data_IF_801052642968
#
_entry.id   IF_801052642968
#
_cell.length_a   1.000
_cell.length_b   1.000
_cell.length_c   1.000
_cell.angle_alpha   90.00
_cell.angle_beta   90.00
_cell.angle_gamma   90.00
#
_symmetry.space_group_name_H-M   'P 1'
#
loop_
_entity.id
_entity.type
_entity.pdbx_description
1 polymer ?
#
# COMPACT_ATOMS: atom_id res chain seq x y z
N UNK A 1 -15.08 -5.91 -2.27
CA UNK A 1 -14.37 -5.48 -1.24
C UNK A 1 -14.42 -5.88 0.17
N UNK A 2 -15.81 -5.79 0.66
CA UNK A 2 -16.15 -6.38 1.95
C UNK A 2 -15.53 -8.10 2.36
N UNK A 3 -16.21 -8.90 1.28
CA UNK A 3 -15.73 -10.44 1.21
C UNK A 3 -13.74 -10.40 1.29
N UNK A 4 -13.38 -9.72 0.30
CA UNK A 4 -11.79 -10.11 0.08
C UNK A 4 -11.46 -9.46 1.43
N UNK A 5 -12.10 -8.45 1.85
CA UNK A 5 -11.12 -8.30 3.62
C UNK A 5 -11.60 -8.92 4.34
N UNK A 6 -12.79 -9.38 4.55
CA UNK A 6 -12.76 -10.30 6.12
C UNK A 6 -12.06 -11.70 5.16
N UNK A 7 -11.60 -12.21 4.48
CA UNK A 7 -10.96 -13.41 3.97
C UNK A 7 -9.27 -12.79 4.46
N UNK A 8 -8.95 -11.60 3.71
CA UNK A 8 -7.60 -11.24 4.06
C UNK A 8 -7.32 -11.30 5.60
N UNK A 9 -8.20 -10.32 6.53
CA UNK A 9 -8.11 -10.62 7.82
C UNK A 9 -8.11 -12.05 8.46
N UNK A 10 -8.68 -12.80 8.45
CA UNK A 10 -8.58 -14.33 8.49
C UNK A 10 -7.52 -14.75 7.94
N UNK A 11 -6.87 -14.74 7.07
CA UNK A 11 -5.52 -14.91 6.53
C UNK A 11 -4.64 -14.24 7.46
N UNK A 12 -4.65 -12.78 7.38
CA UNK A 12 -3.78 -12.58 8.34
C UNK A 12 -3.50 -13.01 9.90
N UNK A 13 -4.45 -13.32 10.40
CA UNK A 13 -4.44 -14.33 11.51
C UNK A 13 -3.92 -15.91 11.56
N UNK A 14 -3.95 -16.06 10.61
CA UNK A 14 -3.37 -17.27 10.45
C UNK A 14 -1.92 -17.18 10.21
N UNK A 15 -1.14 -16.10 9.60
CA UNK A 15 0.00 -15.98 8.90
C UNK A 15 0.52 -15.27 9.83
N UNK A 16 0.09 -14.66 10.87
CA UNK A 16 0.84 -14.00 11.68
C UNK A 16 -0.02 -14.62 13.09
N UNK A 17 0.61 -15.74 13.71
CA UNK A 17 -0.08 -16.46 14.60
C UNK A 17 -0.28 -15.55 16.60
N UNK A 18 -0.79 -15.56 17.83
CA UNK A 18 -0.26 -15.32 18.58
C UNK A 18 0.99 -16.28 19.14
N UNK A 19 2.00 -15.54 19.59
CA UNK A 19 3.13 -15.73 20.27
C UNK A 19 3.03 -16.46 21.56
N UNK A 20 3.83 -16.95 22.34
CA UNK A 20 4.08 -16.89 23.52
C UNK A 20 5.32 -17.33 24.02
N UNK A 21 6.29 -17.16 25.00
CA UNK A 21 6.89 -17.32 25.91
C UNK A 21 7.96 -15.48 25.47
N UNK A 22 9.40 -15.87 24.82
CA UNK A 22 10.03 -14.47 25.72
C UNK A 22 9.94 -13.70 24.82
N UNK A 23 9.47 -14.26 23.68
CA UNK A 23 9.57 -13.07 22.16
C UNK A 23 7.69 -12.47 22.64
N UNK A 24 6.89 -13.02 23.33
CA UNK A 24 5.33 -12.54 22.99
C UNK A 24 5.50 -11.02 22.60
N UNK A 25 5.95 -9.89 23.66
CA UNK A 25 5.88 -8.82 23.37
C UNK A 25 5.90 -8.18 22.05
N UNK A 26 6.74 -8.68 20.85
CA UNK A 26 7.20 -8.26 19.83
C UNK A 26 6.36 -8.69 18.91
N UNK A 27 5.75 -10.20 19.07
CA UNK A 27 4.64 -10.60 18.46
C UNK A 27 2.97 -9.51 18.99
N UNK A 28 2.79 -9.22 20.14
CA UNK A 28 1.82 -8.61 20.17
C UNK A 28 1.64 -6.71 19.39
N UNK A 29 3.36 -6.46 19.40
CA UNK A 29 3.56 -4.81 18.79
C UNK A 29 2.91 -5.18 17.31
N UNK A 30 3.51 -6.18 16.50
CA UNK A 30 3.28 -6.24 15.37
C UNK A 30 1.75 -6.19 14.96
N UNK A 31 0.99 -7.38 15.93
CA UNK A 31 -0.49 -7.83 15.55
C UNK A 31 -1.24 -6.49 16.44
N UNK A 32 -0.70 -5.72 16.96
CA UNK A 32 -1.36 -4.27 17.41
C UNK A 32 -1.36 -3.78 16.12
N UNK A 33 -0.69 -2.90 14.95
CA UNK A 33 -0.47 -2.53 13.81
C UNK A 33 -1.19 -3.04 12.79
N UNK A 34 -0.86 -4.16 12.86
CA UNK A 34 -1.21 -5.24 11.16
C UNK A 34 -3.08 -5.38 11.68
N UNK A 35 -3.05 -5.29 12.64
CA UNK A 35 -4.62 -5.31 13.17
C UNK A 35 -5.69 -4.10 13.46
N UNK A 36 -4.87 -3.41 13.81
CA UNK A 36 -5.21 -1.51 13.35
C UNK A 36 -6.72 -1.21 12.80
N UNK A 37 -7.05 -1.95 12.05
CA UNK A 37 -8.08 -1.61 11.00
C UNK A 37 -7.10 -0.94 10.00
N UNK A 38 -8.14 -0.68 8.66
CA UNK A 38 -7.80 -0.48 7.43
C UNK A 38 -8.75 -0.75 6.51
N UNK A 39 -8.52 0.27 5.33
CA UNK A 39 -9.00 -0.75 3.81
C UNK A 39 -8.57 -1.73 3.16
N UNK A 40 -7.79 -2.28 3.31
CA UNK A 40 -6.72 -3.39 2.62
C UNK A 40 -6.39 -3.50 1.05
N UNK A 41 -6.73 -2.27 1.05
CA UNK A 41 -6.80 -1.74 -0.69
C UNK A 41 -5.60 -2.66 -1.51
N UNK A 42 -4.31 -2.87 -1.05
CA UNK A 42 -3.34 -3.44 -1.64
C UNK A 42 -3.37 -4.75 -1.73
N UNK A 43 -3.81 -5.26 -0.79
CA UNK A 43 -4.33 -7.00 -0.96
C UNK A 43 -5.23 -7.51 -1.59
N UNK A 44 -6.71 -5.97 -1.37
CA UNK A 44 -7.67 -6.24 -2.32
C UNK A 44 -7.21 -6.37 -3.47
N UNK A 45 -6.02 -5.18 -4.41
CA UNK A 45 -5.83 -4.99 -5.71
C UNK A 45 -5.40 -6.27 -6.15
N UNK A 46 -4.51 -7.07 -5.56
CA UNK A 46 -3.95 -7.95 -5.78
C UNK A 46 -4.83 -9.26 -6.12
N UNK A 47 -5.82 -9.86 -5.28
CA UNK A 47 -6.49 -10.57 -5.30
C UNK A 47 -7.09 -10.46 -6.31
N UNK A 48 -8.00 -8.80 -6.93
CA UNK A 48 -8.64 -8.77 -7.92
C UNK A 48 -7.76 -8.78 -9.19
N UNK A 49 -6.48 -8.38 -9.48
CA UNK A 49 -5.91 -8.54 -10.66
C UNK A 49 -5.31 -10.10 -10.71
N UNK A 50 -5.29 -10.93 -9.81
CA UNK A 50 -5.57 -12.76 -10.12
C UNK A 50 -6.22 -13.06 -10.65
N UNK A 51 -7.69 -12.46 -9.89
CA UNK A 51 -9.03 -12.90 -10.67
C UNK A 51 -9.39 -12.01 -11.98
N UNK A 52 -9.12 -10.99 -12.39
CA UNK A 52 -9.16 -10.33 -13.84
C UNK A 52 -8.03 -11.48 -14.78
N UNK A 53 -6.85 -11.82 -14.50
CA UNK A 53 -6.14 -12.80 -14.91
C UNK A 53 -6.81 -13.95 -15.14
N UNK A 54 -7.32 -14.34 -14.65
CA UNK A 54 -8.21 -15.84 -14.68
C UNK A 54 -7.86 -16.74 -13.29
N UNK A 55 -6.71 -16.59 -12.89
CA UNK A 55 -6.04 -17.06 -11.47
C UNK A 55 -6.89 -17.33 -10.39
N UNK A 56 -6.65 -18.49 -9.34
CA UNK A 56 -7.36 -18.60 -8.12
C UNK A 56 -6.66 -17.51 -7.84
N UNK A 57 -7.52 -16.73 -6.65
CA UNK A 57 -7.38 -15.91 -5.54
C UNK A 57 -6.98 -16.23 -4.16
N UNK A 58 -7.35 -17.31 -3.97
CA UNK A 58 -7.19 -18.36 -2.75
C UNK A 58 -5.43 -19.26 -2.52
N UNK A 59 -4.96 -19.04 -3.99
CA UNK A 59 -3.60 -19.87 -3.91
C UNK A 59 -2.35 -18.60 -3.65
N UNK A 60 -3.08 -17.96 -4.11
CA UNK A 60 -2.47 -16.36 -4.24
C UNK A 60 -2.51 -15.57 -2.45
N UNK A 61 -3.14 -16.13 -1.68
CA UNK A 61 -3.47 -15.09 -0.10
C UNK A 61 -2.51 -14.74 0.81
N UNK A 62 -1.48 -16.04 0.53
CA UNK A 62 -0.13 -15.78 0.90
C UNK A 62 0.20 -14.27 0.76
N UNK A 63 0.78 -14.42 -0.32
CA UNK A 63 1.31 -13.17 -1.48
C UNK A 63 0.54 -11.69 -1.07
N UNK A 64 -1.05 -11.72 -0.85
CA UNK A 64 -1.72 -10.58 -0.62
C UNK A 64 -1.08 -10.33 1.13
N UNK A 65 -1.16 -11.23 2.16
CA UNK A 65 -0.90 -10.89 2.96
C UNK A 65 -0.01 -10.22 3.41
N UNK A 66 1.57 -10.83 2.63
CA UNK A 66 2.83 -10.31 2.69
C UNK A 66 2.81 -8.53 2.00
N UNK A 67 1.59 -8.67 1.15
CA UNK A 67 1.84 -6.59 0.93
C UNK A 67 1.45 -6.04 1.71
N UNK A 68 0.31 -6.49 2.94
CA UNK A 68 0.00 -5.30 3.64
C UNK A 68 0.49 -5.94 5.24
N UNK A 69 1.71 -7.11 5.26
CA UNK A 69 2.40 -6.68 6.01
C UNK A 69 3.73 -5.66 6.08
N UNK A 70 3.99 -5.78 4.22
CA UNK A 70 5.08 -4.73 3.88
C UNK A 70 4.15 -3.10 4.27
N UNK A 71 3.23 -2.80 3.65
CA UNK A 71 2.47 -2.07 3.93
C UNK A 71 2.26 -1.49 5.36
N UNK A 72 2.32 -2.26 6.39
CA UNK A 72 2.37 -1.76 7.97
C UNK A 72 3.58 -1.95 8.65
N UNK A 73 4.72 -2.31 7.93
CA UNK A 73 5.66 -2.07 8.73
C UNK A 73 6.32 -0.62 7.98
N UNK A 74 6.22 -0.55 6.93
CA UNK A 74 6.43 0.93 6.82
C UNK A 74 5.20 2.13 7.20
N UNK A 75 4.55 2.02 8.16
CA UNK A 75 3.67 2.65 8.53
C UNK A 75 3.67 2.62 10.51
N UNK A 76 4.43 1.50 10.51
CA UNK A 76 4.97 1.46 12.28
C UNK A 76 6.69 2.51 12.07
N UNK A 77 7.53 2.12 11.06
CA UNK A 77 8.48 3.35 11.13
C UNK A 77 8.00 4.62 10.56
N UNK A 78 7.33 4.62 9.85
CA UNK A 78 6.62 6.34 9.09
C UNK A 78 6.58 7.25 10.73
N UNK A 79 5.79 6.13 11.59
CA UNK A 79 5.32 6.87 12.72
C UNK A 79 6.60 7.48 14.01
N UNK A 80 7.36 6.64 13.91
CA UNK A 80 8.76 6.78 15.04
C UNK A 80 9.01 8.15 15.11
N UNK A 81 9.56 8.56 16.26
CA UNK A 81 10.14 9.82 16.46
C UNK A 81 10.88 10.53 15.86
N UNK A 82 11.95 9.52 15.18
CA UNK A 82 13.03 9.98 14.33
C UNK A 82 12.43 9.99 12.40
N UNK A 83 11.50 9.91 12.34
CA UNK A 83 10.52 10.26 11.45
C UNK A 83 9.16 10.79 11.15
N UNK A 84 7.88 10.87 11.28
CA UNK A 84 7.05 11.97 11.35
C UNK A 84 6.67 11.95 12.69
N UNK A 85 6.87 11.03 13.31
CA UNK A 85 6.32 11.21 15.17
C UNK A 85 4.99 11.89 14.98
N UNK A 86 4.31 10.60 14.58
CA UNK A 86 3.01 11.00 15.08
C UNK A 86 2.37 9.80 16.50
N UNK A 87 1.43 10.77 17.18
CA UNK A 87 1.04 9.91 18.28
C UNK A 87 0.27 8.99 17.89
N UNK A 88 -0.71 9.44 17.15
CA UNK A 88 -1.97 8.64 17.03
C UNK A 88 -2.22 8.13 15.24
N UNK A 89 -2.67 6.72 15.08
CA UNK A 89 -2.58 6.37 13.39
C UNK A 89 -4.34 5.83 13.69
N UNK A 90 -5.20 6.16 12.96
CA UNK A 90 -6.49 5.72 12.79
C UNK A 90 -7.17 5.61 13.90
N UNK A 91 -7.24 6.49 14.93
CA UNK A 91 -7.81 6.77 16.14
C UNK A 91 -7.18 6.20 17.17
N UNK A 92 -6.01 5.86 16.89
CA UNK A 92 -5.52 4.55 17.88
C UNK A 92 -3.98 5.34 18.42
N UNK A 93 -3.76 5.31 19.39
CA UNK A 93 -2.33 5.94 19.72
C UNK A 93 -1.42 4.72 18.75
N UNK A 94 0.23 5.27 18.28
CA UNK A 94 0.87 4.17 17.52
C UNK A 94 1.87 3.86 17.91
N UNK A 95 2.74 2.54 17.18
CA UNK A 95 3.12 1.53 17.70
C UNK A 95 4.14 1.99 19.06
N UNK A 96 4.82 3.05 18.30
CA UNK A 96 5.63 3.55 19.94
C UNK A 96 5.43 3.99 20.60
N UNK A 97 4.52 4.62 20.55
CA UNK A 97 3.40 5.12 22.38
C UNK A 97 3.21 3.79 23.10
N UNK A 98 2.84 2.67 22.15
CA UNK A 98 2.31 1.86 23.10
C UNK A 98 3.37 0.86 23.81
N UNK A 99 4.65 0.71 23.26
CA UNK A 99 5.37 -0.26 23.41
C UNK A 99 6.69 0.23 23.31
N UNK A 100 6.98 1.27 22.97
CA UNK A 100 7.98 2.29 23.17
C UNK A 100 9.01 2.03 21.96
N UNK A 101 9.85 2.90 21.72
CA UNK A 101 10.27 3.30 19.86
C UNK A 101 11.38 1.93 19.21
N UNK A 102 12.15 0.92 20.51
CA UNK A 102 12.95 -0.46 20.55
C UNK A 102 12.23 -1.15 19.78
N UNK A 103 11.31 -1.51 20.30
CA UNK A 103 9.98 -2.52 20.15
C UNK A 103 9.41 -1.82 18.79
N UNK A 104 8.96 -0.94 18.76
CA UNK A 104 8.31 -0.54 17.45
C UNK A 104 8.91 -0.60 16.10
N UNK A 105 10.57 -0.20 15.87
CA UNK A 105 11.57 -0.64 15.13
C UNK A 105 11.57 -1.81 15.18
N UNK A 106 11.67 -3.01 16.20
CA UNK A 106 11.75 -4.10 15.42
C UNK A 106 10.42 -4.71 15.06
N UNK A 107 9.68 -4.27 15.38
CA UNK A 107 7.98 -4.82 15.10
C UNK A 107 8.34 -4.63 13.15
N UNK A 108 8.04 -3.60 12.82
CA UNK A 108 8.55 -2.79 11.75
C UNK A 108 9.14 -4.05 11.12
N UNK A 109 10.97 -4.61 11.59
CA UNK A 109 11.52 -5.48 10.82
C UNK A 109 11.14 -6.54 10.62
N UNK A 110 10.74 -6.98 12.22
CA UNK A 110 10.30 -8.36 11.86
C UNK A 110 8.60 -8.42 10.69
N UNK A 111 8.08 -7.58 10.53
CA UNK A 111 7.11 -7.51 9.78
C UNK A 111 7.20 -7.68 8.25
N UNK A 112 8.73 -6.81 8.00
CA UNK A 112 9.45 -6.94 6.68
C UNK A 112 9.66 -8.64 6.37
N UNK A 113 10.32 -8.95 7.42
CA UNK A 113 10.98 -10.16 7.32
C UNK A 113 9.77 -10.99 7.29
N UNK A 114 8.51 -11.15 7.93
CA UNK A 114 7.80 -12.03 7.98
C UNK A 114 6.70 -12.25 6.86
N UNK A 115 6.99 -10.64 5.74
CA UNK A 115 6.06 -10.60 4.74
C UNK A 115 6.69 -12.30 3.42
N UNK A 116 8.09 -11.65 3.25
CA UNK A 116 9.16 -12.98 2.98
C UNK A 116 8.84 -14.54 3.47
N UNK A 117 8.63 -14.43 4.41
CA UNK A 117 8.99 -16.01 5.31
C UNK A 117 7.73 -16.17 4.59
N UNK A 118 6.37 -15.79 4.29
CA UNK A 118 4.76 -16.27 4.23
C UNK A 118 4.83 -16.36 2.69
N UNK A 119 5.94 -15.53 1.67
CA UNK A 119 5.72 -15.81 0.33
C UNK A 119 6.54 -17.06 -0.25
N UNK A 120 7.61 -17.81 0.62
CA UNK A 120 8.69 -18.22 0.05
C UNK A 120 7.31 -19.51 0.84
N UNK A 121 7.04 -19.66 2.25
CA UNK A 121 6.66 -20.97 2.84
C UNK A 121 5.33 -21.07 1.77
N UNK A 122 4.47 -20.05 1.44
CA UNK A 122 2.95 -20.70 0.42
C UNK A 122 3.42 -21.09 -0.85
N UNK A 123 4.72 -20.61 -1.18
CA UNK A 123 5.49 -21.11 -2.62
C UNK A 123 5.87 -22.71 -2.56
N UNK A 124 6.68 -22.82 -1.28
CA UNK A 124 6.98 -24.04 -0.85
C UNK A 124 5.86 -25.42 -0.85
N UNK A 125 4.39 -24.33 -0.52
CA UNK A 125 3.23 -25.43 -0.53
C UNK A 125 2.66 -25.40 -1.84
N UNK A 126 2.68 -24.33 -2.33
CA UNK A 126 1.21 -24.45 -3.52
C UNK A 126 2.21 -25.39 -4.82
N UNK A 127 1.34 -25.47 -5.68
CA UNK A 127 1.54 -26.07 -6.78
C UNK A 127 1.78 -24.89 -7.99
N UNK A 128 2.22 -23.68 -7.26
CA UNK A 128 2.84 -22.39 -8.38
C UNK A 128 4.01 -22.57 -9.00
N UNK A 129 3.94 -22.22 -10.45
CA UNK A 129 5.00 -21.96 -11.11
C UNK A 129 6.46 -21.16 -10.52
N UNK A 130 7.46 -21.83 -9.83
CA UNK A 130 8.19 -21.47 -8.93
C UNK A 130 9.05 -19.95 -9.63
N UNK A 131 9.04 -20.22 -10.86
CA UNK A 131 10.02 -18.43 -11.73
C UNK A 131 8.98 -17.80 -11.55
N UNK A 132 7.61 -18.17 -11.38
CA UNK A 132 6.57 -16.55 -11.08
C UNK A 132 6.48 -16.28 -10.16
N UNK A 133 6.39 -17.22 -9.15
CA UNK A 133 6.90 -16.84 -7.24
C UNK A 133 8.29 -16.15 -7.64
N UNK A 134 9.26 -16.38 -7.92
CA UNK A 134 10.31 -15.44 -7.86
C UNK A 134 10.12 -14.46 -8.50
N UNK A 135 9.92 -14.36 -9.87
CA UNK A 135 9.24 -12.78 -10.43
C UNK A 135 8.68 -11.76 -9.67
N UNK A 136 7.31 -12.24 -9.03
CA UNK A 136 6.52 -11.78 -8.18
C UNK A 136 7.33 -11.17 -6.67
N UNK A 137 8.04 -12.01 -5.99
CA UNK A 137 8.57 -11.44 -4.91
C UNK A 137 9.39 -10.76 -5.46
N UNK A 138 10.77 -10.66 -6.05
CA UNK A 138 11.37 -9.69 -7.00
C UNK A 138 10.76 -8.39 -7.15
N UNK A 139 9.80 -8.32 -7.94
CA UNK A 139 9.19 -6.78 -8.14
C UNK A 139 8.56 -6.31 -6.56
N UNK A 140 8.16 -6.95 -6.28
CA UNK A 140 7.29 -6.29 -4.35
C UNK A 140 8.58 -5.94 -3.34
N UNK A 141 9.86 -6.32 -3.90
CA UNK A 141 11.44 -6.32 -3.34
C UNK A 141 11.68 -4.77 -3.70
N UNK A 142 11.60 -4.98 -5.07
CA UNK A 142 12.01 -3.80 -5.81
C UNK A 142 10.93 -2.54 -5.45
N UNK A 143 9.96 -2.63 -5.22
CA UNK A 143 8.96 -1.80 -4.99
C UNK A 143 8.65 -1.34 -3.69
N UNK A 144 9.17 -2.20 -2.26
CA UNK A 144 9.55 -1.90 -0.90
C UNK A 144 10.84 -1.23 -0.65
N UNK A 145 11.65 -1.34 -1.34
CA UNK A 145 13.03 -0.78 -1.34
C UNK A 145 13.61 0.32 -1.85
N UNK A 146 14.96 0.75 -1.59
CA UNK A 146 15.63 1.78 -2.04
C UNK A 146 15.17 2.29 -3.87
N UNK A 147 14.66 1.35 -4.55
CA UNK A 147 14.19 1.90 -5.89
C UNK A 147 12.52 2.10 -5.73
N UNK A 148 12.12 1.80 -4.66
CA UNK A 148 10.32 2.21 -4.54
C UNK A 148 10.33 2.90 -3.05
N UNK A 149 9.34 2.14 -2.51
CA UNK A 149 8.59 2.85 -1.29
C UNK A 149 9.70 3.43 -0.19
N UNK A 150 10.55 2.77 -0.16
CA UNK A 150 11.52 3.19 0.70
C UNK A 150 12.92 4.61 0.21
N UNK A 151 13.20 4.36 -1.11
CA UNK A 151 13.74 5.49 -1.79
C UNK A 151 12.39 6.79 -2.04
N UNK A 152 11.26 6.75 -1.86
CA UNK A 152 10.15 7.73 -1.52
C UNK A 152 10.25 8.39 -0.84
N UNK A 153 10.08 7.23 0.30
CA UNK A 153 10.01 8.14 1.69
C UNK A 153 11.46 8.67 2.16
N UNK A 154 12.78 8.58 1.74
CA UNK A 154 14.01 9.17 1.69
C UNK A 154 13.89 10.27 1.22
N UNK A 155 13.36 10.63 0.11
CA UNK A 155 13.39 11.73 -1.00
C UNK A 155 12.57 12.71 -0.09
N UNK A 156 11.11 12.81 0.50
CA UNK A 156 10.17 13.09 0.87
C UNK A 156 10.86 13.55 2.18
N UNK A 157 11.57 12.89 3.00
CA UNK A 157 12.23 13.54 4.33
C UNK A 157 13.10 14.37 3.98
N UNK A 158 14.00 14.06 2.77
CA UNK A 158 15.27 15.23 2.85
C UNK A 158 14.56 16.60 1.62
N UNK A 159 13.36 16.41 1.83
CA UNK A 159 12.35 17.59 0.69
C UNK A 159 11.94 18.71 1.43
N UNK A 160 11.60 17.84 3.21
CA UNK A 160 10.50 18.41 3.89
C UNK A 160 11.09 20.33 4.54
N UNK A 161 10.44 21.35 4.38
CA UNK A 161 10.60 22.19 4.80
C UNK A 161 11.57 22.99 3.33
N UNK A 162 11.50 22.37 2.13
CA UNK A 162 12.30 22.87 1.17
C UNK A 162 11.02 23.45 -0.12
N UNK A 163 11.36 24.19 -1.44
CA UNK A 163 10.74 24.17 -2.29
C UNK A 163 10.67 23.24 -3.14
N UNK A 164 10.04 22.21 -3.45
CA UNK A 164 10.26 21.27 -4.19
C UNK A 164 9.96 21.46 -6.14
N UNK A 165 10.41 21.04 -6.80
CA UNK A 165 10.20 21.20 -7.86
C UNK A 165 9.07 19.81 -9.23
N UNK A 166 8.26 20.15 -10.03
CA UNK A 166 7.47 18.95 -10.25
C UNK A 166 8.13 17.95 -9.86
N UNK A 167 9.51 17.39 -10.67
CA UNK A 167 9.74 16.06 -10.81
C UNK A 167 10.28 15.35 -9.43
N UNK A 168 10.54 16.15 -8.69
CA UNK A 168 10.79 15.82 -7.48
C UNK A 168 9.21 15.11 -6.37
N UNK A 169 8.70 16.32 -6.26
CA UNK A 169 6.92 15.47 -5.94
C UNK A 169 6.66 14.54 -6.99
N UNK A 170 6.68 14.28 -8.36
CA UNK A 170 6.37 13.24 -9.30
C UNK A 170 7.25 12.00 -8.39
N UNK A 171 8.08 12.24 -8.16
CA UNK A 171 9.24 10.94 -7.64
C UNK A 171 8.72 10.36 -6.64
N UNK A 172 8.56 11.21 -5.39
CA UNK A 172 7.95 10.85 -4.13
C UNK A 172 6.94 9.95 -4.53
N UNK A 173 5.61 10.91 -4.51
CA UNK A 173 4.31 10.03 -5.06
C UNK A 173 4.58 8.90 -6.21
N UNK A 174 5.44 8.71 -6.79
CA UNK A 174 5.18 7.59 -7.67
C UNK A 174 6.37 5.92 -6.93
N UNK A 175 7.04 6.77 -6.15
CA UNK A 175 7.89 5.61 -5.29
C UNK A 175 7.24 5.35 -3.61
N UNK A 176 7.15 6.53 -3.13
CA UNK A 176 6.23 5.61 -1.73
C UNK A 176 5.46 5.67 -1.86
N UNK A 177 4.07 6.21 -2.26
CA UNK A 177 3.29 5.44 -3.12
C UNK A 177 2.78 4.59 -3.56
N UNK A 178 2.82 5.22 -5.16
CA UNK A 178 2.60 4.81 -6.24
C UNK A 178 3.32 3.05 -6.55
N UNK A 179 4.76 2.32 -6.21
CA UNK A 179 5.72 1.54 -5.83
C UNK A 179 4.54 0.56 -6.01
N UNK A 180 4.25 0.42 -4.39
CA UNK A 180 3.07 -0.46 -3.88
C UNK A 180 1.99 -1.11 -4.29
N UNK A 181 1.36 -0.23 -4.99
CA UNK A 181 0.06 0.06 -5.81
C UNK A 181 0.43 -0.86 -6.73
N UNK A 182 1.17 -0.26 -7.75
CA UNK A 182 1.36 -1.02 -9.10
C UNK A 182 2.03 -2.15 -8.83
N UNK A 183 2.95 -2.73 -7.68
CA UNK A 183 3.43 -4.10 -7.44
C UNK A 183 2.00 -5.08 -7.06
N UNK A 184 1.11 -4.50 -6.55
CA UNK A 184 0.07 -5.09 -5.77
C UNK A 184 -0.92 -5.39 -7.21
N UNK A 185 -0.95 -5.07 -8.12
CA UNK A 185 -1.75 -5.29 -9.32
C UNK A 185 -0.52 -5.95 -10.15
N UNK A 186 0.69 -6.17 -10.51
CA UNK A 186 1.12 -6.92 -11.20
C UNK A 186 1.39 -8.20 -10.84
N UNK A 187 2.03 -7.99 -9.33
CA UNK A 187 2.28 -9.36 -8.99
C UNK A 187 1.09 -10.27 -8.69
N UNK A 188 -0.71 -10.21 -8.68
CA UNK A 188 -1.36 -11.05 -9.19
C UNK A 188 -1.21 -11.10 -10.39
N UNK A 189 -0.86 -10.16 -11.11
CA UNK A 189 -0.91 -10.62 -13.20
C UNK A 189 0.28 -11.64 -13.15
N UNK A 190 1.48 -11.18 -12.41
CA UNK A 190 2.61 -12.38 -12.81
C UNK A 190 2.00 -13.87 -12.42
N UNK A 191 1.31 -13.57 -10.79
CA UNK A 191 1.50 -15.05 -10.63
C UNK A 191 0.24 -15.84 -11.01
N UNK A 192 -0.20 -15.28 -12.01
CA UNK A 192 -1.72 -15.93 -12.90
C UNK A 192 -1.13 -16.38 -14.11
N UNK A 193 0.26 -16.01 -14.36
CA UNK A 193 0.86 -16.34 -15.69
C UNK A 193 -0.34 -14.75 -16.80
N UNK A 194 -0.08 -14.39 -16.45
CA UNK A 194 -1.02 -13.26 -17.49
C UNK A 194 -0.02 -13.22 -18.77
N UNK A 195 -0.43 -13.02 -19.45
CA UNK A 195 0.13 -12.38 -21.00
C UNK A 195 1.02 -10.89 -21.04
N UNK A 196 1.77 -10.63 -21.51
CA UNK A 196 2.94 -9.29 -21.42
C UNK A 196 1.69 -7.95 -21.55
N UNK A 197 1.07 -8.19 -22.88
CA UNK A 197 0.11 -7.11 -23.13
C UNK A 197 -1.19 -6.59 -21.88
N UNK A 198 -1.72 -7.52 -21.39
CA UNK A 198 -2.21 -7.68 -20.15
C UNK A 198 -1.53 -7.09 -19.06
N UNK A 199 -0.23 -7.83 -18.71
CA UNK A 199 0.72 -7.05 -17.68
C UNK A 199 1.12 -5.63 -17.51
N UNK A 200 1.03 -4.72 -19.27
CA UNK A 200 1.33 -3.73 -19.74
C UNK A 200 0.13 -2.80 -19.06
N UNK A 201 -1.19 -3.20 -19.55
CA UNK A 201 -2.18 -2.80 -19.09
C UNK A 201 -2.38 -2.74 -17.73
N UNK A 202 -2.22 -3.70 -17.12
CA UNK A 202 -2.50 -3.58 -15.42
C UNK A 202 -0.90 -2.76 -14.94
N UNK A 203 -0.09 -2.61 -15.59
CA UNK A 203 0.83 -1.72 -14.73
C UNK A 203 0.71 -0.05 -15.34
N UNK A 204 -0.07 0.16 -16.56
CA UNK A 204 -0.64 1.94 -16.34
C UNK A 204 -2.09 1.77 -15.51
N UNK A 205 -2.50 1.18 -15.67
CA UNK A 205 -3.66 1.05 -14.31
C UNK A 205 -2.90 1.28 -12.91
N UNK A 206 -2.03 0.25 -12.18
CA UNK A 206 -1.17 0.60 -11.16
C UNK A 206 -0.53 1.56 -10.62
N UNK A 207 0.02 2.40 -12.18
CA UNK A 207 0.46 3.63 -11.92
C UNK A 207 -0.19 4.98 -11.93
N UNK A 208 -1.50 4.80 -12.83
CA UNK A 208 -2.88 5.59 -12.58
C UNK A 208 -2.91 5.65 -11.51
N UNK A 209 -3.20 4.71 -11.14
CA UNK A 209 -4.09 4.62 -9.68
C UNK A 209 -3.19 5.38 -8.04
N UNK A 210 -2.00 4.98 -8.50
CA UNK A 210 -0.91 5.27 -7.32
C UNK A 210 -1.09 6.49 -7.03
N UNK A 211 -0.67 7.50 -8.37
CA UNK A 211 -0.80 8.86 -8.12
C UNK A 211 -1.97 9.19 -8.01
N UNK A 212 -3.65 8.98 -8.46
CA UNK A 212 -4.34 9.28 -8.13
C UNK A 212 -5.12 9.11 -6.31
N UNK A 213 -4.57 7.90 -5.78
CA UNK A 213 -4.38 7.40 -5.00
C UNK A 213 -3.59 8.82 -3.20
N UNK A 214 -2.39 9.10 -3.80
CA UNK A 214 -1.10 10.03 -3.44
C UNK A 214 -2.68 11.85 -3.35
N UNK A 215 -2.82 11.99 -4.68
CA UNK A 215 -3.29 13.38 -5.09
C UNK A 215 -4.50 13.18 -4.18
N UNK A 216 -5.33 12.17 -4.11
CA UNK A 216 -6.28 12.48 -3.06
C UNK A 216 -6.53 12.11 -1.08
N UNK A 217 -4.78 11.42 -1.20
CA UNK A 217 -4.55 11.63 0.33
C UNK A 217 -3.80 13.19 0.34
N UNK A 218 -3.78 14.01 -0.38
CA UNK A 218 -2.93 15.41 -0.13
C UNK A 218 -4.34 16.18 0.00
N UNK A 219 -5.73 15.76 -1.16
CA UNK A 219 -6.74 16.69 -0.98
C UNK A 219 -7.48 16.71 0.22
N UNK A 220 -7.12 15.23 1.02
CA UNK A 220 -8.15 14.82 2.10
C UNK A 220 -7.20 15.87 3.34
N UNK A 221 -6.21 15.60 3.63
CA UNK A 221 -5.03 16.36 4.29
C UNK A 221 -5.47 17.69 4.07
N UNK A 222 -5.57 18.22 3.14
CA UNK A 222 -5.46 19.90 2.99
C UNK A 222 -6.97 20.27 3.34
N UNK A 223 -8.17 19.50 2.82
CA UNK A 223 -9.80 19.90 3.20
C UNK A 223 -10.41 18.67 3.62
N UNK A 224 -10.44 17.98 4.08
CA UNK A 224 -11.00 16.97 4.99
C UNK A 224 -11.65 17.18 5.96
N UNK A 225 -12.57 16.21 6.80
CA UNK A 225 -13.05 16.32 8.04
C UNK A 225 -12.26 15.39 9.36
N UNK A 226 -11.89 16.25 9.96
CA UNK A 226 -10.94 15.60 11.09
C UNK A 226 -11.35 14.06 11.72
N UNK A 227 -12.90 14.60 11.86
CA UNK A 227 -13.66 13.67 12.64
C UNK A 227 -13.78 12.10 11.78
N UNK A 228 -14.49 12.43 10.44
CA UNK A 228 -14.29 11.29 9.22
C UNK A 228 -12.71 10.07 8.98
N UNK A 229 -11.53 11.67 9.27
CA UNK A 229 -9.68 10.75 8.89
C UNK A 229 -9.52 10.10 9.67
N UNK A 230 -9.98 10.69 11.06
CA UNK A 230 -9.26 9.66 12.29
C UNK A 230 -8.16 10.25 12.78
N UNK A 231 -7.28 11.43 11.69
CA UNK A 231 -5.64 12.29 12.28
C UNK A 231 -6.45 14.16 11.91
N UNK A 232 -5.26 14.50 12.41
CA UNK A 232 -5.02 16.21 12.33
C UNK A 232 -5.43 16.38 10.69
N UNK A 233 -5.60 17.15 10.43
CA UNK A 233 -6.08 17.70 9.01
C UNK A 233 -4.58 19.18 9.11
N UNK A 234 -4.16 19.23 7.49
CA UNK A 234 -3.32 20.25 7.13
C UNK A 234 -1.51 20.14 7.81
N UNK A 235 -1.68 18.97 8.43
CA UNK A 235 -0.37 18.57 8.92
C UNK A 235 0.17 18.58 8.16
N UNK A 236 0.22 17.83 6.48
CA UNK A 236 1.42 18.11 5.77
C UNK A 236 1.92 20.01 5.97
N UNK A 237 1.12 20.48 5.63
CA UNK A 237 1.55 21.99 5.38
C UNK A 237 2.43 22.19 6.88
N UNK A 238 1.88 22.10 7.69
CA UNK A 238 2.52 22.23 9.09
C UNK A 238 4.30 21.78 9.30
N UNK A 239 4.30 21.12 8.62
CA UNK A 239 5.76 19.90 8.45
C UNK A 239 6.29 20.71 7.36
N UNK A 240 5.66 21.46 6.12
CA UNK A 240 6.56 21.90 5.21
C UNK A 240 6.10 20.96 4.03
N UNK A 241 5.73 19.50 3.87
CA UNK A 241 5.66 18.57 3.20
C UNK A 241 5.54 18.83 2.04
N UNK A 242 5.81 18.64 0.68
CA UNK A 242 5.65 18.48 -0.59
C UNK A 242 4.32 17.62 -0.98
N UNK A 243 3.03 18.71 -1.79
CA UNK A 243 1.72 18.28 -1.86
C UNK A 243 0.86 18.27 -3.26
N UNK A 244 0.53 17.64 -4.24
CA UNK A 244 0.39 18.35 -5.12
C UNK A 244 -0.70 19.17 -5.00
N UNK A 245 -1.76 19.87 -4.08
CA UNK A 245 -2.62 20.89 -3.69
C UNK A 245 -1.60 21.79 -3.45
N UNK A 246 -0.54 21.89 -2.64
CA UNK A 246 0.35 22.73 -2.76
C UNK A 246 1.56 23.46 -3.84
N UNK A 247 1.45 22.97 -4.70
CA UNK A 247 2.15 22.84 -6.09
C UNK A 247 1.01 23.17 -7.07
N UNK A 248 0.19 22.65 -7.20
CA UNK A 248 -0.35 22.78 -8.27
C UNK A 248 -2.11 23.59 -7.87
N UNK A 249 -2.45 23.25 -6.80
CA UNK A 249 -3.66 24.09 -6.44
C UNK A 249 -4.96 23.11 -6.52
N UNK A 250 -5.50 23.25 -5.50
CA UNK A 250 -6.38 22.42 -5.49
C UNK A 250 -7.50 21.82 -6.31
N UNK A 251 -8.00 22.53 -7.45
CA UNK A 251 -9.05 22.67 -8.51
C UNK A 251 -8.03 21.72 -9.72
N UNK A 252 -6.99 22.15 -9.61
CA UNK A 252 -6.21 21.22 -10.58
C UNK A 252 -5.84 20.08 -10.16
N UNK A 253 -5.46 20.16 -8.92
CA UNK A 253 -4.95 19.00 -8.48
C UNK A 253 -6.75 17.69 -8.48
N UNK A 254 -7.75 18.37 -8.49
CA UNK A 254 -9.18 17.88 -8.27
C UNK A 254 -8.83 17.14 -9.70
N UNK A 255 -9.18 17.96 -10.99
CA UNK A 255 -9.28 17.46 -12.62
C UNK A 255 -8.02 16.37 -12.65
N UNK A 256 -6.89 16.80 -12.07
CA UNK A 256 -6.11 15.54 -12.31
C UNK A 256 -6.28 13.95 -11.64
N UNK A 257 -6.69 14.71 -10.23
CA UNK A 257 -7.39 12.82 -9.70
C UNK A 257 -8.36 11.91 -10.79
N UNK A 258 -9.15 13.18 -11.41
CA UNK A 258 -10.19 12.55 -12.00
C UNK A 258 -9.77 11.61 -13.26
N UNK A 259 -9.28 13.11 -13.76
CA UNK A 259 -7.96 12.46 -15.43
C UNK A 259 -7.89 11.03 -15.02
N UNK A 260 -6.72 11.06 -13.90
CA UNK A 260 -6.24 9.73 -13.36
C UNK A 260 -6.70 8.71 -13.23
N UNK A 261 -7.64 8.66 -12.79
CA UNK A 261 -8.72 7.47 -12.65
C UNK A 261 -9.47 7.14 -14.17
N UNK A 262 -9.91 7.94 -14.91
CA UNK A 262 -10.24 7.80 -16.11
C UNK A 262 -8.93 7.10 -16.68
N UNK A 263 -7.78 7.39 -16.64
CA UNK A 263 -6.76 6.56 -17.44
C UNK A 263 -6.55 5.08 -17.10
N UNK A 264 -6.70 4.47 -15.58
CA UNK A 264 -6.66 3.95 -14.76
C UNK A 264 -7.59 2.56 -15.58
N UNK A 265 -8.99 3.63 -15.50
CA UNK A 265 -9.98 2.55 -15.87
C UNK A 265 -9.66 2.16 -17.59
N UNK A 266 -9.26 3.20 -17.99
CA UNK A 266 -9.36 3.00 -20.04
C UNK A 266 -7.96 2.01 -20.28
N UNK A 267 -7.04 2.10 -19.13
CA UNK A 267 -6.21 0.94 -19.55
C UNK A 267 -6.25 -0.47 -19.33
N UNK A 268 -7.59 -0.83 -18.51
CA UNK A 268 -7.63 -2.30 -18.39
C UNK A 268 -9.41 -2.41 -19.49
N UNK A 269 -9.44 -1.46 -20.25
CA UNK A 269 -11.19 -1.19 -20.71
C UNK A 269 -11.02 -2.90 -21.60
N UNK A 270 -10.31 -3.08 -21.94
CA UNK A 270 -10.65 -4.46 -22.88
C UNK A 270 -10.30 -5.78 -22.32
N UNK A 271 -10.31 -6.01 -21.13
CA UNK A 271 -10.24 -6.89 -19.77
C UNK A 271 -12.29 -7.37 -20.02
N UNK A 272 -12.30 -8.61 -19.77
CA UNK A 272 -13.25 -9.16 -19.24
C UNK A 272 -14.54 -8.34 -18.07
N UNK A 273 -15.53 -9.16 -17.87
CA UNK A 273 -15.87 -8.63 -16.77
C UNK A 273 -15.42 -9.03 -15.23
N UNK A 274 -14.49 -10.09 -15.41
CA UNK A 274 -13.66 -10.40 -13.88
C UNK A 274 -12.38 -9.07 -13.62
N UNK A 275 -12.55 -8.29 -15.04
CA UNK A 275 -12.00 -6.74 -14.10
C UNK A 275 -12.78 -5.67 -13.67
N UNK A 276 -13.91 -5.74 -13.57
CA UNK A 276 -14.72 -5.08 -13.37
C UNK A 276 -14.61 -4.54 -11.73
N UNK A 277 -14.31 -5.29 -10.46
CA UNK A 277 -13.39 -4.93 -9.22
C UNK A 277 -12.51 -4.31 -9.37
N UNK A 278 -11.37 -4.34 -10.53
CA UNK A 278 -10.25 -3.32 -10.56
C UNK A 278 -10.97 -2.00 -11.00
N UNK A 279 -11.77 -1.49 -11.67
CA UNK A 279 -12.62 -0.48 -12.54
C UNK A 279 -13.35 0.31 -11.23
N UNK A 280 -14.08 -0.39 -10.13
CA UNK A 280 -14.29 -0.20 -9.29
C UNK A 280 -13.76 0.82 -8.28
N UNK A 281 -12.56 -0.03 -7.82
CA UNK A 281 -11.47 0.05 -6.92
C UNK A 281 -10.99 1.61 -7.42
N UNK A 282 -10.63 1.68 -8.79
CA UNK A 282 -10.40 3.19 -9.01
C UNK A 282 -11.46 4.46 -9.34
N UNK A 283 -12.70 4.02 -9.56
CA UNK A 283 -13.69 4.66 -9.34
C UNK A 283 -13.79 5.11 -7.23
N UNK A 284 -13.57 4.21 -6.57
CA UNK A 284 -13.61 4.27 -4.94
C UNK A 284 -12.85 5.55 -4.75
N UNK A 285 -11.60 5.05 -5.70
CA UNK A 285 -10.64 5.93 -4.96
C UNK A 285 -10.63 7.38 -5.29
N UNK A 286 -11.38 8.35 -6.22
CA UNK A 286 -12.03 9.51 -6.20
C UNK A 286 -12.98 9.71 -5.68
N UNK A 287 -13.40 9.21 -4.95
CA UNK A 287 -14.91 9.39 -4.13
C UNK A 287 -14.83 8.95 -2.70
N UNK A 288 -13.79 8.66 -2.01
CA UNK A 288 -13.69 8.38 -0.83
C UNK A 288 -13.22 9.57 -0.33
N UNK A 289 -13.87 9.56 0.61
CA UNK A 289 -13.89 10.72 1.72
C UNK A 289 -12.87 10.77 3.30
N UNK A 290 -12.12 9.41 3.22
CA UNK A 290 -11.50 9.23 4.20
C UNK A 290 -10.40 8.19 4.08
#
# INVERSE_FOLDING_TARGET
MREKRSLIEKALDRYLPQAQGLSETLYRAMRYSLFAGGKRIRPILHLASVEACGGDSLECLGFACALEMIHTYSLIHDDLPSMDNDELRRGRPTNHMVFGEALALLAGDALLTEAFRVIFEEGMRARQNPSLLLRAAWELAMAAGAQGMVGGQAVDIMSEGKRVEPDVLGFIHSRKTGALIRASVRTGAILSGAPEDLLEGLTRYGEALGLAFQIRDDLLNEEGDPAKIGKAVKTDRSRGKATYPALYGVEESRKRLLSLVDEAVEAIRDMDSKAEPLRQIALYVARRDH
#
